data_IF_184614475899
#
_entry.id   IF_184614475899
#
_cell.length_a   1.000
_cell.length_b   1.000
_cell.length_c   1.000
_cell.angle_alpha   90.00
_cell.angle_beta   90.00
_cell.angle_gamma   90.00
#
_symmetry.space_group_name_H-M   'P 1'
#
loop_
_entity.id
_entity.type
_entity.pdbx_description
1 polymer ?
#
# COMPACT_ATOMS: atom_id res chain seq x y z
N UNK A 1 4.63 8.23 -3.81
CA UNK A 1 6.45 7.99 -3.48
C UNK A 1 7.05 7.97 -4.76
N UNK A 2 7.97 8.86 -5.13
CA UNK A 2 8.52 8.76 -6.24
C UNK A 2 9.74 7.78 -6.56
N UNK A 3 10.10 7.74 -8.14
CA UNK A 3 11.28 6.89 -7.50
C UNK A 3 12.62 7.41 -7.47
N UNK A 4 12.86 8.85 -7.41
CA UNK A 4 13.76 9.46 -7.03
C UNK A 4 13.79 9.90 -5.02
N UNK A 5 12.57 9.35 -4.49
CA UNK A 5 12.60 9.37 -2.74
C UNK A 5 13.26 8.19 -3.13
N UNK A 6 12.56 6.92 -3.47
CA UNK A 6 12.81 5.89 -2.70
C UNK A 6 14.28 5.21 -2.79
N UNK A 7 14.73 5.80 -4.26
CA UNK A 7 16.36 5.59 -4.10
C UNK A 7 17.21 6.41 -3.07
N UNK A 8 17.06 8.25 -3.07
CA UNK A 8 17.54 8.62 -2.01
C UNK A 8 17.49 8.48 -1.01
N UNK A 9 16.44 7.75 -0.34
CA UNK A 9 16.16 7.39 0.95
C UNK A 9 17.08 5.98 1.22
N UNK A 10 18.05 5.75 0.03
CA UNK A 10 18.44 4.16 0.53
C UNK A 10 17.15 3.05 0.41
N UNK A 11 16.31 3.17 -0.09
CA UNK A 11 15.06 2.40 -0.44
C UNK A 11 15.25 1.16 -1.49
N UNK A 12 16.46 1.20 -2.16
CA UNK A 12 16.93 0.61 -3.58
C UNK A 12 18.20 0.19 -3.48
N UNK A 13 18.70 -0.84 -2.95
CA UNK A 13 20.13 -1.09 -2.55
C UNK A 13 20.38 -1.61 -3.50
N UNK A 14 21.85 -1.59 -3.86
CA UNK A 14 22.84 -1.75 -5.22
C UNK A 14 22.48 -0.83 -6.50
N UNK A 15 21.68 0.13 -6.00
CA UNK A 15 21.42 1.09 -7.14
C UNK A 15 22.91 1.85 -8.04
N UNK A 16 22.69 1.37 -9.07
CA UNK A 16 24.21 1.87 -9.87
C UNK A 16 23.51 3.26 -10.87
N UNK A 17 24.85 3.91 -11.01
CA UNK A 17 24.85 5.07 -11.93
C UNK A 17 25.58 4.99 -13.02
N UNK A 18 25.08 5.83 -13.92
CA UNK A 18 26.19 6.07 -15.12
C UNK A 18 27.19 6.70 -14.78
N UNK A 19 27.97 7.33 -16.03
CA UNK A 19 28.98 8.49 -16.43
C UNK A 19 28.52 9.70 -15.92
N UNK A 20 27.47 10.13 -16.42
CA UNK A 20 26.49 11.29 -15.99
C UNK A 20 25.64 11.32 -15.07
N UNK A 21 26.04 10.48 -13.79
CA UNK A 21 25.71 10.67 -12.44
C UNK A 21 23.99 9.91 -12.52
N UNK A 22 23.85 9.72 -13.94
CA UNK A 22 21.82 9.38 -14.27
C UNK A 22 21.87 7.68 -12.94
N UNK A 23 20.45 7.34 -12.59
CA UNK A 23 20.55 6.16 -12.25
C UNK A 23 20.17 5.05 -13.63
N UNK A 24 20.54 4.20 -13.16
CA UNK A 24 20.84 2.73 -13.88
C UNK A 24 20.16 1.82 -13.18
N UNK A 25 18.75 1.59 -13.70
CA UNK A 25 17.65 0.59 -13.22
C UNK A 25 18.14 -0.85 -14.09
N UNK A 26 18.27 -1.61 -13.62
CA UNK A 26 18.78 -3.18 -13.61
C UNK A 26 17.33 -3.87 -13.27
N UNK A 27 17.50 -5.06 -13.48
CA UNK A 27 15.86 -6.14 -12.90
C UNK A 27 16.06 -5.77 -11.67
N UNK A 28 16.94 -6.27 -10.90
CA UNK A 28 16.77 -6.37 -9.16
C UNK A 28 16.80 -5.15 -8.52
N UNK A 29 17.04 -4.16 -9.41
CA UNK A 29 16.31 -2.97 -9.13
C UNK A 29 14.88 -2.29 -9.09
N UNK A 30 14.91 -3.19 -10.40
CA UNK A 30 13.19 -2.61 -10.91
C UNK A 30 12.20 -4.02 -9.81
N UNK A 31 13.11 -5.07 -9.46
CA UNK A 31 12.36 -5.97 -8.27
C UNK A 31 12.39 -5.01 -7.13
N UNK A 32 13.52 -4.30 -6.51
CA UNK A 32 13.12 -3.87 -5.40
C UNK A 32 12.07 -2.68 -5.18
N UNK A 33 12.52 -2.00 -6.92
CA UNK A 33 11.25 -0.64 -6.49
C UNK A 33 9.60 -1.52 -6.45
N UNK A 34 9.43 -2.64 -7.08
CA UNK A 34 8.49 -3.04 -7.05
C UNK A 34 7.90 -3.40 -5.49
N UNK A 35 8.68 -3.93 -4.72
CA UNK A 35 8.77 -4.66 -3.53
C UNK A 35 8.25 -3.64 -2.48
N UNK A 36 9.54 -2.27 -2.87
CA UNK A 36 8.64 -1.44 -2.14
C UNK A 36 7.03 -0.33 -2.40
N UNK A 37 7.12 -0.52 -3.47
CA UNK A 37 5.58 0.42 -4.10
C UNK A 37 4.86 -0.80 -2.87
N UNK A 38 4.49 -2.13 -2.75
CA UNK A 38 4.06 -2.89 -2.69
C UNK A 38 3.51 -2.91 -0.73
N UNK A 39 4.54 -2.32 -0.27
CA UNK A 39 5.30 -2.14 1.28
C UNK A 39 4.56 -1.19 1.44
N UNK A 40 4.83 0.13 0.66
CA UNK A 40 3.89 1.69 0.56
C UNK A 40 2.36 1.49 0.82
N UNK A 41 2.42 0.66 -0.09
CA UNK A 41 0.15 0.46 -0.21
C UNK A 41 0.12 -0.28 0.77
N UNK A 42 0.92 -0.86 1.24
CA UNK A 42 0.30 -1.60 3.03
C UNK A 42 0.57 -0.79 4.14
N UNK A 43 0.69 0.09 3.76
CA UNK A 43 0.50 1.18 5.17
C UNK A 43 2.39 1.56 5.57
N UNK A 44 3.19 0.87 5.58
CA UNK A 44 4.47 1.08 6.31
C UNK A 44 4.59 2.64 6.12
N UNK A 45 5.89 3.22 6.70
CA UNK A 45 6.61 4.27 6.77
C UNK A 45 7.99 4.04 5.95
N UNK A 46 8.05 5.29 5.81
CA UNK A 46 9.68 5.34 4.95
C UNK A 46 10.88 4.62 5.43
N UNK A 47 10.39 5.00 6.99
CA UNK A 47 11.31 4.27 8.05
C UNK A 47 11.49 2.94 8.44
N UNK A 48 10.34 2.53 8.22
CA UNK A 48 9.89 0.84 8.16
C UNK A 48 10.31 0.38 7.31
N UNK A 49 10.63 0.71 6.15
CA UNK A 49 10.14 0.22 4.71
C UNK A 49 12.06 0.11 4.91
N UNK A 50 12.85 1.53 5.15
CA UNK A 50 14.17 1.79 5.24
C UNK A 50 14.96 -0.08 5.86
N UNK A 51 14.02 0.11 7.83
CA UNK A 51 14.65 -1.14 8.40
C UNK A 51 14.37 -2.21 7.77
N UNK A 52 13.37 -2.67 6.94
CA UNK A 52 13.27 -4.17 6.33
C UNK A 52 14.21 -4.11 5.26
N UNK A 53 14.74 -3.06 3.98
CA UNK A 53 15.52 -3.35 3.74
C UNK A 53 16.92 -3.69 4.02
N UNK A 54 17.29 -2.54 5.08
CA UNK A 54 18.48 -3.04 5.91
C UNK A 54 18.54 -4.46 6.22
N UNK A 55 17.36 -4.83 6.62
CA UNK A 55 17.77 -6.66 7.67
C UNK A 55 17.52 -7.07 5.94
N UNK A 56 16.99 -6.91 5.39
CA UNK A 56 17.28 -7.63 4.09
C UNK A 56 19.02 -8.30 3.42
N UNK A 57 19.58 -6.55 3.99
CA UNK A 57 21.07 -6.74 3.57
C UNK A 57 21.79 -7.58 4.50
N UNK A 58 21.39 -7.82 5.54
CA UNK A 58 22.07 -8.20 6.43
C UNK A 58 21.92 -9.52 6.46
N UNK A 59 21.29 -10.19 5.37
CA UNK A 59 21.42 -11.47 5.14
C UNK A 59 20.23 -12.59 6.27
N UNK A 60 20.44 -13.94 5.65
CA UNK A 60 19.84 -14.67 6.47
C UNK A 60 19.98 -15.16 8.18
N UNK A 61 20.58 -14.31 8.79
CA UNK A 61 20.08 -14.41 10.24
C UNK A 61 18.97 -13.27 10.25
N UNK A 62 18.39 -12.57 9.74
CA UNK A 62 17.32 -11.64 9.47
C UNK A 62 15.89 -12.59 9.21
N UNK A 63 16.22 -13.56 8.65
CA UNK A 63 14.65 -13.94 7.95
C UNK A 63 13.42 -14.39 8.63
N UNK A 64 13.59 -14.64 10.33
CA UNK A 64 12.75 -14.84 11.03
C UNK A 64 11.86 -13.57 11.05
N UNK A 65 12.77 -12.11 11.56
CA UNK A 65 12.51 -11.02 11.67
C UNK A 65 11.84 -10.40 10.63
N UNK A 66 12.43 -10.35 9.36
CA UNK A 66 11.74 -10.18 8.10
C UNK A 66 10.25 -10.45 7.81
N UNK A 67 10.32 -12.47 8.22
CA UNK A 67 8.75 -12.62 7.97
C UNK A 67 7.69 -12.11 8.72
N UNK A 68 8.65 -12.18 10.29
CA UNK A 68 7.22 -11.48 11.20
C UNK A 68 6.69 -10.00 10.55
N UNK A 69 7.93 -8.90 10.25
CA UNK A 69 7.26 -7.97 9.75
C UNK A 69 6.54 -8.03 8.40
N UNK A 70 6.55 -8.95 7.63
CA UNK A 70 5.65 -9.17 6.79
C UNK A 70 4.16 -9.61 6.95
N UNK A 71 4.48 -10.43 8.18
CA UNK A 71 3.01 -10.95 8.44
C UNK A 71 2.69 -9.99 9.04
N UNK A 72 2.77 -8.84 9.91
CA UNK A 72 2.45 -7.95 10.65
C UNK A 72 1.47 -7.25 9.71
N UNK A 73 2.10 -6.47 8.92
CA UNK A 73 1.38 -5.82 7.50
C UNK A 73 0.90 -6.84 6.39
N UNK A 74 0.94 -7.82 6.45
CA UNK A 74 -0.28 -8.87 6.01
C UNK A 74 -2.03 -8.42 6.89
N UNK A 75 -1.32 -8.86 8.01
CA UNK A 75 -2.73 -8.17 8.78
C UNK A 75 -3.67 -7.10 8.76
N UNK A 76 -2.68 -6.09 8.69
CA UNK A 76 -3.62 -4.74 8.47
C UNK A 76 -4.05 -4.75 7.12
N UNK A 77 -3.13 -4.96 6.48
CA UNK A 77 -3.78 -5.03 4.62
C UNK A 77 -4.86 -5.85 5.00
N UNK A 78 -5.63 -6.82 5.37
CA UNK A 78 -6.55 -7.29 5.35
C UNK A 78 -7.60 -7.19 6.30
N UNK A 79 -7.42 -6.70 6.88
CA UNK A 79 -8.26 -5.66 7.79
C UNK A 79 -8.57 -4.53 7.19
N UNK A 80 -8.16 -3.83 6.30
CA UNK A 80 -8.36 -3.12 5.68
C UNK A 80 -9.33 -3.16 4.69
N UNK A 81 -8.70 -4.65 4.01
CA UNK A 81 -9.77 -4.88 2.80
C UNK A 81 -11.05 -5.10 3.00
N UNK A 82 -11.61 -6.03 4.66
CA UNK A 82 -13.00 -6.07 4.99
C UNK A 82 -13.33 -5.20 5.58
N UNK A 83 -12.74 -4.09 5.86
CA UNK A 83 -13.46 -2.56 6.20
C UNK A 83 -13.71 -2.50 4.59
N UNK A 84 -12.75 -2.28 3.88
CA UNK A 84 -13.23 -1.74 2.44
C UNK A 84 -14.54 -2.37 1.92
N UNK A 85 -14.83 -3.84 1.98
CA UNK A 85 -15.87 -4.56 1.92
C UNK A 85 -16.77 -4.01 2.25
N UNK A 86 -17.21 -3.69 3.85
CA UNK A 86 -18.06 -3.39 3.95
C UNK A 86 -18.53 -1.78 3.92
N UNK A 87 -17.74 -1.11 3.36
CA UNK A 87 -18.05 0.24 3.18
C UNK A 87 -18.70 0.37 1.78
N UNK A 88 -18.46 -0.84 1.05
CA UNK A 88 -19.20 -0.95 -0.72
C UNK A 88 -20.50 -1.42 -0.33
N UNK A 89 -20.43 -2.07 0.55
CA UNK A 89 -21.77 -2.88 1.27
C UNK A 89 -22.73 -1.53 1.51
N UNK A 90 -22.34 -0.64 2.47
CA UNK A 90 -22.88 0.05 2.68
C UNK A 90 -23.24 1.30 1.88
N UNK A 91 -22.37 1.46 0.87
CA UNK A 91 -23.11 2.32 -0.21
C UNK A 91 -24.08 1.37 -1.22
N UNK A 92 -23.67 0.39 -1.37
CA UNK A 92 -24.27 -0.05 -2.19
C UNK A 92 -25.79 -0.15 -2.07
N UNK A 93 -25.83 -0.47 -0.39
CA UNK A 93 -27.49 -0.21 0.06
C UNK A 93 -28.17 1.25 -0.31
N UNK A 94 -27.18 2.09 0.04
CA UNK A 94 -27.95 3.52 -0.10
C UNK A 94 -28.16 4.41 -1.52
N UNK A 95 -26.73 3.68 -2.32
CA UNK A 95 -27.24 3.68 -3.75
C UNK A 95 -28.96 3.43 -4.10
N UNK A 96 -28.83 1.77 -3.87
CA UNK A 96 -30.23 1.29 -4.10
C UNK A 96 -31.54 2.09 -3.57
N UNK A 97 -31.40 2.69 -2.02
CA UNK A 97 -32.20 3.24 -1.40
C UNK A 97 -32.38 4.53 -2.54
N UNK A 98 -31.55 5.04 -3.12
CA UNK A 98 -32.16 6.01 -3.94
C UNK A 98 -32.41 6.26 -5.23
N UNK A 99 -31.99 4.95 -5.58
CA UNK A 99 -33.40 4.22 -6.90
C UNK A 99 -34.09 4.32 -6.68
N UNK A 100 -34.79 4.02 -5.35
CA UNK A 100 -36.27 3.35 -4.97
C UNK A 100 -37.14 4.94 -5.16
N UNK A 101 -36.38 5.47 -4.22
CA UNK A 101 -36.72 7.25 -4.25
C UNK A 101 -37.09 7.46 -5.79
N UNK A 102 -35.89 7.66 -6.43
CA UNK A 102 -35.76 8.19 -7.79
C UNK A 102 -37.14 7.77 -8.70
N UNK A 103 -37.28 6.39 -8.64
CA UNK A 103 -38.28 5.57 -9.24
C UNK A 103 -40.07 5.78 -8.67
N UNK A 104 -39.94 6.47 -7.74
CA UNK A 104 -40.71 6.79 -6.89
C UNK A 104 -41.87 5.77 -6.34
N UNK A 105 -40.70 4.93 -5.50
CA UNK A 105 -41.21 3.32 -4.61
C UNK A 105 -41.46 3.68 -3.40
N UNK A 106 -40.63 4.58 -3.40
CA UNK A 106 -40.76 5.32 -1.41
C UNK A 106 -40.60 6.80 -1.36
N UNK A 107 -40.45 7.58 -0.31
CA UNK A 107 -40.67 8.91 -0.02
C UNK A 107 -39.14 9.52 0.24
N UNK A 108 -38.65 10.41 0.32
CA UNK A 108 -37.44 10.62 0.74
C UNK A 108 -37.26 11.21 2.16
N UNK A 109 -36.51 10.17 2.77
CA UNK A 109 -36.29 10.01 4.50
C UNK A 109 -35.22 9.82 4.93
N UNK A 110 -33.80 9.76 3.99
CA UNK A 110 -32.77 10.02 3.92
C UNK A 110 -31.80 11.48 4.49
N UNK A 111 -32.91 12.18 4.44
CA UNK A 111 -32.08 13.37 5.22
C UNK A 111 -32.49 13.72 6.64
N UNK A 112 -31.56 13.95 7.12
CA UNK A 112 -31.60 13.86 8.85
C UNK A 112 -31.75 15.08 9.41
N UNK A 113 -31.56 16.23 8.70
CA UNK A 113 -32.23 17.81 8.74
C UNK A 113 -33.60 17.96 8.60
N UNK A 114 -34.39 16.97 8.10
CA UNK A 114 -36.06 16.90 7.50
C UNK A 114 -36.76 17.29 8.66
#
# INVERSE_FOLDING_TARGET
MTEHTVTDKGLVPNLQRDKNNNRLFDQESINWLTGVKYLKQCGMSVEDIKTYVDLCLEGRSTIQERYEIIMKHKATALERFEEAKRTVKYMEEKANHYLDIINGAILDDTNPGQ
#
